data_IF_371317665575
#
_entry.id   IF_371317665575
#
_cell.length_a   1.000
_cell.length_b   1.000
_cell.length_c   1.000
_cell.angle_alpha   90.00
_cell.angle_beta   90.00
_cell.angle_gamma   90.00
#
_symmetry.space_group_name_H-M   'P 1'
#
loop_
_entity.id
_entity.type
_entity.pdbx_description
1 polymer ?
#
# COMPACT_ATOMS: atom_id res chain seq x y z
N UNK A 1 -17.94 18.83 -19.34
CA UNK A 1 -17.09 18.67 -18.55
C UNK A 1 -15.92 17.07 -19.64
N UNK A 2 -15.19 17.36 -19.79
CA UNK A 2 -14.50 16.63 -20.79
C UNK A 2 -13.39 15.43 -20.37
N UNK A 3 -14.14 14.70 -20.06
CA UNK A 3 -13.47 13.36 -19.56
C UNK A 3 -12.62 12.69 -20.46
N UNK A 4 -10.91 12.54 -20.12
CA UNK A 4 -10.30 11.74 -21.14
C UNK A 4 -9.40 11.18 -20.45
N UNK A 5 -8.93 9.52 -20.92
CA UNK A 5 -8.45 9.09 -20.18
C UNK A 5 -6.97 8.66 -21.02
N UNK A 6 -5.74 8.74 -20.26
CA UNK A 6 -4.45 8.50 -21.12
C UNK A 6 -3.57 7.15 -19.98
N UNK A 7 -3.02 6.76 -20.41
CA UNK A 7 -1.94 5.85 -19.89
C UNK A 7 -0.79 6.37 -20.52
N UNK A 8 -0.03 6.68 -19.23
CA UNK A 8 1.09 7.72 -18.86
C UNK A 8 2.16 7.04 -19.49
N UNK A 9 2.13 5.56 -18.70
CA UNK A 9 3.38 4.80 -19.22
C UNK A 9 4.22 4.77 -20.74
N UNK A 10 2.90 4.67 -21.70
CA UNK A 10 2.71 4.79 -23.46
C UNK A 10 3.73 6.38 -23.42
N UNK A 11 3.48 7.87 -23.19
CA UNK A 11 3.88 8.62 -23.10
C UNK A 11 5.20 9.21 -22.83
N UNK A 12 5.02 8.72 -21.44
CA UNK A 12 6.70 9.05 -20.39
C UNK A 12 7.35 7.69 -20.70
N UNK A 13 8.56 7.93 -20.27
CA UNK A 13 9.46 7.18 -19.57
C UNK A 13 9.65 7.44 -17.73
N UNK A 14 8.16 5.95 -17.16
CA UNK A 14 8.03 5.97 -15.73
C UNK A 14 8.78 4.55 -15.64
N UNK A 15 10.09 4.48 -16.14
CA UNK A 15 10.59 3.05 -15.74
C UNK A 15 11.16 2.93 -14.12
N UNK A 16 11.58 4.32 -13.45
CA UNK A 16 12.43 3.98 -12.18
C UNK A 16 10.91 4.41 -10.98
N UNK A 17 11.18 3.41 -9.99
CA UNK A 17 10.29 3.70 -9.08
C UNK A 17 10.39 5.14 -8.71
N UNK A 18 9.46 5.56 -7.92
CA UNK A 18 9.58 7.23 -7.59
C UNK A 18 8.32 7.82 -7.65
N UNK A 19 8.33 8.76 -7.48
CA UNK A 19 7.37 9.90 -7.76
C UNK A 19 7.50 10.70 -8.70
N UNK A 20 6.28 10.55 -8.89
CA UNK A 20 6.10 11.49 -10.46
C UNK A 20 5.20 12.65 -10.35
N UNK A 21 5.99 13.98 -10.57
CA UNK A 21 4.53 15.12 -10.84
C UNK A 21 3.88 15.22 -11.89
N UNK A 22 2.18 15.10 -12.33
CA UNK A 22 1.95 14.97 -13.38
C UNK A 22 0.80 16.54 -12.99
N UNK A 23 1.28 16.85 -14.32
CA UNK A 23 0.86 18.76 -14.50
C UNK A 23 -0.31 18.34 -15.83
N UNK A 24 -1.03 18.75 -16.14
CA UNK A 24 -1.75 18.78 -17.71
C UNK A 24 -1.59 20.48 -18.08
N UNK A 25 -2.43 21.17 -18.97
CA UNK A 25 -2.41 22.49 -19.67
C UNK A 25 -3.49 22.14 -20.75
N UNK A 26 -4.26 22.45 -20.57
CA UNK A 26 -5.87 22.61 -21.43
C UNK A 26 -5.19 23.85 -22.35
N UNK A 27 -4.31 22.81 -23.83
CA UNK A 27 -5.21 24.26 -25.12
C UNK A 27 -5.73 24.06 -26.00
N UNK A 28 -6.53 25.27 -25.52
CA UNK A 28 -7.99 24.88 -26.22
C UNK A 28 -7.93 25.89 -27.49
N UNK A 29 -6.74 26.11 -28.49
CA UNK A 29 -6.70 26.64 -29.27
C UNK A 29 -6.82 25.58 -30.53
N UNK A 30 -7.13 24.59 -30.41
CA UNK A 30 -7.64 23.65 -31.44
C UNK A 30 -9.09 23.40 -32.43
N UNK A 31 -9.44 24.26 -31.79
CA UNK A 31 -10.87 24.03 -32.19
C UNK A 31 -11.89 25.12 -32.20
N UNK A 32 -11.88 26.50 -31.80
CA UNK A 32 -12.31 27.43 -31.71
C UNK A 32 -12.41 27.81 -33.60
N UNK A 33 -13.91 28.08 -33.82
CA UNK A 33 -13.87 28.36 -35.44
C UNK A 33 -15.68 29.78 -34.79
N UNK A 34 -14.79 30.54 -35.18
CA UNK A 34 -16.01 31.83 -34.99
C UNK A 34 -15.93 32.78 -33.61
N UNK A 35 -15.10 34.28 -33.68
CA UNK A 35 -15.65 35.13 -32.91
C UNK A 35 -15.87 35.76 -31.87
N UNK A 36 -15.42 35.17 -30.66
CA UNK A 36 -15.36 35.39 -29.72
C UNK A 36 -14.06 35.82 -28.72
N UNK A 37 -13.88 36.78 -28.01
CA UNK A 37 -12.76 37.25 -27.20
C UNK A 37 -12.02 36.03 -27.25
N UNK A 38 -10.41 36.17 -26.85
CA UNK A 38 -9.61 34.88 -26.50
C UNK A 38 -10.07 34.83 -24.91
N UNK A 39 -10.21 33.53 -25.22
CA UNK A 39 -10.17 33.12 -23.47
C UNK A 39 -8.94 33.29 -22.68
N UNK A 40 -9.40 33.78 -20.89
CA UNK A 40 -8.26 33.84 -20.21
C UNK A 40 -7.54 32.70 -20.39
N UNK A 41 -6.25 32.80 -19.64
CA UNK A 41 -5.87 32.07 -19.84
C UNK A 41 -5.65 30.79 -19.20
N UNK A 42 -5.23 29.55 -20.19
CA UNK A 42 -5.51 28.34 -19.83
C UNK A 42 -5.25 27.97 -18.79
N UNK A 43 -6.41 27.57 -17.66
CA UNK A 43 -6.03 26.91 -16.47
C UNK A 43 -5.12 26.15 -16.25
N UNK A 44 -3.59 25.85 -15.72
CA UNK A 44 -3.02 24.89 -15.61
C UNK A 44 -3.36 24.12 -14.30
N UNK A 45 -3.00 22.67 -14.41
CA UNK A 45 -3.55 21.67 -13.08
C UNK A 45 -2.50 22.14 -12.24
N UNK A 46 -3.18 22.15 -10.95
CA UNK A 46 -2.13 21.66 -9.62
C UNK A 46 -1.67 20.22 -10.33
N UNK A 47 0.22 20.37 -9.99
CA UNK A 47 0.32 19.08 -9.92
C UNK A 47 -0.13 18.33 -9.21
N UNK A 48 -0.42 17.13 -9.51
CA UNK A 48 -0.60 15.83 -9.30
C UNK A 48 0.54 15.11 -9.06
N UNK A 49 0.89 14.76 -7.39
CA UNK A 49 1.87 13.62 -7.02
C UNK A 49 0.97 11.89 -7.47
N UNK A 50 2.17 11.53 -8.27
CA UNK A 50 2.18 9.50 -8.56
C UNK A 50 2.88 9.19 -7.88
N UNK A 51 3.23 8.04 -7.24
CA UNK A 51 3.65 7.09 -6.98
C UNK A 51 3.40 6.16 -7.88
N UNK A 52 4.82 5.43 -8.65
CA UNK A 52 4.80 4.74 -9.26
C UNK A 52 6.08 3.62 -8.43
N UNK A 53 5.64 2.58 -7.82
CA UNK A 53 6.49 1.34 -7.64
C UNK A 53 7.61 1.16 -9.21
N UNK A 54 8.86 0.82 -8.30
CA UNK A 54 9.86 0.61 -9.53
C UNK A 54 9.13 -0.52 -10.67
N UNK A 55 9.38 -0.70 -11.25
CA UNK A 55 8.66 -2.12 -12.29
C UNK A 55 9.58 -3.14 -11.96
N UNK A 56 8.67 -3.68 -11.29
CA UNK A 56 9.65 -5.80 -10.97
C UNK A 56 10.23 -5.61 -12.38
N UNK A 57 11.50 -5.58 -12.74
CA UNK A 57 12.26 -6.11 -14.10
C UNK A 57 11.94 -7.40 -14.55
N UNK A 58 10.90 -8.32 -14.32
CA UNK A 58 10.26 -9.39 -15.29
C UNK A 58 8.97 -9.21 -14.72
N UNK A 59 8.12 -9.93 -15.79
CA UNK A 59 6.60 -10.06 -15.82
C UNK A 59 6.40 -11.08 -14.45
N UNK A 60 5.82 -10.71 -13.35
CA UNK A 60 5.78 -11.33 -11.82
C UNK A 60 5.46 -12.37 -12.77
N UNK A 61 5.93 -13.77 -12.44
CA UNK A 61 5.35 -15.00 -12.89
C UNK A 61 4.94 -16.21 -11.64
N UNK A 62 3.62 -15.25 -12.02
CA UNK A 62 2.27 -16.24 -11.21
C UNK A 62 2.04 -17.40 -11.16
N UNK A 63 3.01 -18.38 -12.11
CA UNK A 63 2.97 -19.69 -11.86
C UNK A 63 4.27 -20.12 -10.95
N UNK A 64 5.12 -19.08 -11.01
CA UNK A 64 6.38 -19.00 -10.24
C UNK A 64 6.06 -18.99 -8.36
N UNK A 65 5.59 -17.91 -8.07
CA UNK A 65 4.71 -17.35 -6.96
C UNK A 65 3.34 -18.53 -6.84
N UNK A 66 2.47 -18.92 -7.11
CA UNK A 66 2.15 -19.93 -6.75
C UNK A 66 2.65 -21.36 -6.98
N UNK A 67 4.01 -21.80 -7.13
CA UNK A 67 4.72 -23.11 -6.66
C UNK A 67 5.73 -22.23 -6.07
N UNK A 68 5.68 -21.11 -5.09
CA UNK A 68 5.89 -21.08 -4.12
C UNK A 68 5.33 -21.70 -3.29
N UNK A 69 5.80 -22.43 -2.36
CA UNK A 69 5.05 -23.04 -0.55
C UNK A 69 4.81 -22.04 -0.05
N UNK A 70 3.63 -22.30 0.28
CA UNK A 70 2.70 -21.66 1.49
C UNK A 70 3.95 -21.02 2.28
N UNK A 71 4.18 -19.94 2.79
CA UNK A 71 5.03 -19.39 3.72
C UNK A 71 4.95 -20.93 4.77
N UNK A 72 6.33 -20.78 4.99
CA UNK A 72 6.07 -22.34 6.45
C UNK A 72 5.45 -21.68 7.40
N UNK A 73 4.78 -22.03 7.83
CA UNK A 73 3.67 -22.08 9.44
C UNK A 73 2.31 -21.14 8.53
N UNK A 74 2.31 -21.01 7.27
CA UNK A 74 0.74 -20.68 6.90
C UNK A 74 -0.59 -21.61 7.14
N UNK A 75 -1.66 -21.09 7.73
CA UNK A 75 -2.59 -22.51 8.04
C UNK A 75 -3.95 -22.03 8.48
N UNK A 76 -5.27 -22.31 7.80
CA UNK A 76 -6.41 -22.07 7.14
C UNK A 76 -7.45 -22.73 8.48
N UNK A 77 -8.38 -21.80 9.00
CA UNK A 77 -9.56 -22.44 9.39
C UNK A 77 -10.77 -21.32 9.09
N UNK A 78 -11.45 -22.84 8.50
CA UNK A 78 -13.06 -22.15 8.25
C UNK A 78 -12.98 -21.59 6.79
N UNK A 79 -11.80 -22.12 5.89
CA UNK A 79 -11.92 -21.95 4.59
C UNK A 79 -11.67 -23.03 3.17
N UNK A 80 -12.68 -22.69 2.82
CA UNK A 80 -12.51 -23.23 1.28
C UNK A 80 -11.59 -23.30 0.59
N UNK A 81 -11.00 -24.23 -0.07
CA UNK A 81 -9.98 -24.99 -1.13
C UNK A 81 -9.90 -23.61 -2.18
N UNK A 82 -10.84 -22.76 -2.66
CA UNK A 82 -10.30 -21.74 -3.40
C UNK A 82 -10.12 -20.10 -2.59
N UNK A 83 -10.83 -20.34 -1.39
CA UNK A 83 -10.01 -19.14 -0.18
C UNK A 83 -8.80 -19.42 0.25
N UNK A 84 -8.59 -20.56 0.49
CA UNK A 84 -7.03 -20.96 1.14
C UNK A 84 -6.17 -20.53 -0.13
N UNK A 85 -6.17 -21.13 -1.46
CA UNK A 85 -5.50 -20.63 -2.70
C UNK A 85 -5.62 -18.56 -3.23
N UNK A 86 -6.64 -18.07 -2.79
CA UNK A 86 -6.82 -16.90 -2.01
C UNK A 86 -5.75 -15.80 -1.37
N UNK A 87 -5.93 -16.52 -0.24
CA UNK A 87 -5.11 -16.09 0.98
C UNK A 87 -3.27 -16.39 0.45
N UNK A 88 -3.58 -17.52 0.20
CA UNK A 88 -1.93 -17.85 -0.12
C UNK A 88 -1.41 -16.76 -1.21
N UNK A 89 -2.11 -16.38 -2.07
CA UNK A 89 -1.56 -15.26 -2.62
C UNK A 89 -1.75 -13.83 -2.31
N UNK A 90 -2.34 -13.47 -1.41
CA UNK A 90 -2.53 -12.90 -0.48
C UNK A 90 -1.01 -12.41 0.00
N UNK A 91 -1.16 -13.47 1.03
CA UNK A 91 0.32 -13.67 2.35
C UNK A 91 1.28 -13.90 1.26
N UNK A 92 1.37 -14.24 0.38
CA UNK A 92 2.79 -13.76 -0.54
C UNK A 92 3.21 -12.68 -0.75
N UNK A 93 2.12 -11.86 -1.90
CA UNK A 93 2.01 -10.22 -1.44
C UNK A 93 2.08 -9.59 -0.67
N UNK A 94 1.51 -10.04 0.75
CA UNK A 94 1.99 -8.97 1.69
C UNK A 94 3.24 -9.19 2.55
N UNK A 95 4.02 -10.58 1.73
CA UNK A 95 5.78 -10.55 2.50
C UNK A 95 6.48 -9.84 1.57
N UNK A 96 5.90 -9.72 0.21
CA UNK A 96 6.27 -8.74 -1.19
C UNK A 96 6.53 -7.66 -0.24
N UNK A 97 5.55 -6.75 0.47
CA UNK A 97 5.59 -5.76 0.30
C UNK A 97 6.27 -5.13 1.77
N UNK A 98 6.11 -6.44 2.83
CA UNK A 98 6.52 -5.91 3.88
C UNK A 98 8.10 -5.75 3.81
N UNK A 99 8.90 -6.88 3.03
CA UNK A 99 10.08 -7.22 2.72
C UNK A 99 10.80 -6.15 2.01
N UNK A 100 9.70 -5.26 1.05
CA UNK A 100 10.02 -4.40 0.00
C UNK A 100 10.07 -3.05 0.72
N UNK A 101 9.34 -2.78 1.55
CA UNK A 101 9.77 -2.12 2.92
C UNK A 101 10.81 -1.99 3.66
N UNK A 102 10.76 -2.59 4.45
CA UNK A 102 12.25 -3.22 5.04
C UNK A 102 13.45 -2.95 3.93
N UNK A 103 13.51 -3.71 2.68
CA UNK A 103 14.71 -3.41 2.47
C UNK A 103 14.80 -1.55 2.07
N UNK A 104 13.70 -0.95 1.66
CA UNK A 104 13.74 0.29 1.48
C UNK A 104 14.21 1.26 2.79
N UNK A 105 13.31 0.62 3.82
CA UNK A 105 14.53 1.59 4.82
C UNK A 105 15.71 1.38 5.49
N UNK A 106 15.66 -0.14 5.37
CA UNK A 106 17.29 -0.18 5.46
C UNK A 106 18.57 0.12 4.62
N UNK A 107 17.88 0.73 3.30
CA UNK A 107 18.84 1.03 1.96
C UNK A 107 18.80 2.56 2.71
N UNK A 108 18.44 3.24 3.49
CA UNK A 108 18.31 4.52 4.07
C UNK A 108 18.65 4.89 5.34
N UNK A 109 18.69 6.35 5.82
CA UNK A 109 18.63 6.98 6.75
C UNK A 109 17.96 7.87 7.15
N UNK A 110 17.62 8.38 8.63
CA UNK A 110 16.41 9.41 8.70
C UNK A 110 17.22 10.65 8.26
N UNK A 111 17.83 10.80 7.76
CA UNK A 111 18.55 12.15 6.62
C UNK A 111 17.97 12.01 5.47
N UNK A 112 18.64 10.94 4.71
CA UNK A 112 18.37 10.16 3.52
C UNK A 112 16.88 10.08 3.10
N UNK A 113 15.84 9.58 3.65
CA UNK A 113 15.03 8.92 3.22
C UNK A 113 14.12 10.38 2.80
N UNK A 114 13.19 9.76 1.63
CA UNK A 114 12.74 10.90 0.49
C UNK A 114 11.35 10.64 0.94
N UNK A 115 10.68 11.92 0.05
CA UNK A 115 8.75 11.53 -0.05
C UNK A 115 7.96 10.34 0.21
N UNK A 116 8.58 9.46 -0.33
CA UNK A 116 7.87 7.98 0.23
C UNK A 116 7.59 7.86 1.17
N UNK A 117 8.44 8.53 2.41
CA UNK A 117 8.49 8.13 3.86
C UNK A 117 8.30 9.15 4.36
N UNK A 118 8.37 10.49 3.77
CA UNK A 118 7.76 11.38 4.76
C UNK A 118 6.02 11.76 4.42
N UNK A 119 6.07 11.49 3.27
CA UNK A 119 4.29 11.74 2.52
C UNK A 119 3.54 10.45 3.88
N UNK A 120 3.78 9.93 4.18
CA UNK A 120 3.34 8.90 5.34
C UNK A 120 3.47 8.74 6.86
N UNK A 121 4.90 9.40 7.08
CA UNK A 121 5.10 9.72 8.46
C UNK A 121 5.67 11.00 8.72
N UNK A 122 5.20 11.96 7.99
CA UNK A 122 5.74 13.42 8.42
C UNK A 122 6.67 14.03 7.79
N UNK A 123 7.17 14.66 8.42
CA UNK A 123 8.65 15.32 8.44
C UNK A 123 9.95 14.33 9.25
N UNK A 124 10.86 14.51 8.06
CA UNK A 124 12.10 13.95 8.65
C UNK A 124 12.42 13.72 10.40
N UNK A 125 12.05 12.39 10.83
CA UNK A 125 12.85 12.81 12.11
C UNK A 125 13.15 11.04 12.40
N UNK A 126 14.42 10.87 13.59
CA UNK A 126 15.03 9.67 13.64
C UNK A 126 14.18 8.40 14.84
N UNK A 127 13.97 9.24 15.38
CA UNK A 127 12.77 8.67 16.19
C UNK A 127 11.82 7.65 15.46
N UNK A 128 11.29 8.20 14.66
CA UNK A 128 9.89 8.07 14.45
C UNK A 128 10.55 7.17 12.68
N UNK A 129 11.72 7.41 12.06
CA UNK A 129 11.87 6.66 11.09
C UNK A 129 12.80 4.81 11.49
N UNK A 130 13.19 5.09 12.75
CA UNK A 130 13.36 3.82 13.15
C UNK A 130 12.26 2.85 13.92
N UNK A 131 11.22 3.60 14.85
CA UNK A 131 10.17 2.86 14.50
C UNK A 131 9.43 2.22 13.50
N UNK A 132 9.36 3.30 12.05
CA UNK A 132 8.93 2.58 10.99
C UNK A 132 9.62 1.06 10.53
N UNK A 133 11.06 1.76 10.29
CA UNK A 133 11.99 0.14 10.34
C UNK A 133 11.68 -0.56 11.38
N UNK A 134 11.50 -0.56 12.53
CA UNK A 134 11.34 -1.79 13.37
C UNK A 134 10.02 -2.37 13.15
N UNK A 135 8.63 -1.58 12.81
CA UNK A 135 7.71 -2.16 12.38
C UNK A 135 7.66 -2.91 11.49
N UNK A 136 8.24 -2.21 10.17
CA UNK A 136 8.46 -3.37 9.06
C UNK A 136 9.83 -4.65 9.10
N UNK A 137 10.29 -4.54 10.01
CA UNK A 137 11.08 -5.64 10.21
C UNK A 137 10.23 -6.65 10.91
N UNK A 138 9.53 -6.61 11.97
CA UNK A 138 8.78 -6.94 12.75
C UNK A 138 7.93 -7.90 11.75
N UNK A 139 6.63 -7.17 10.73
CA UNK A 139 5.91 -7.64 10.22
C UNK A 139 6.53 -8.14 9.35
N UNK A 140 7.30 -8.66 8.20
CA UNK A 140 8.40 -8.74 7.83
C UNK A 140 8.20 -10.33 8.44
N UNK A 141 9.33 -10.32 9.24
CA UNK A 141 9.71 -11.58 10.44
C UNK A 141 8.47 -12.59 10.44
N UNK A 142 7.04 -11.90 10.84
CA UNK A 142 5.87 -12.56 11.35
C UNK A 142 5.79 -13.22 10.19
N UNK A 143 5.20 -12.83 8.84
CA UNK A 143 4.97 -13.32 7.58
C UNK A 143 6.27 -14.76 7.34
N UNK A 144 7.17 -14.71 7.21
CA UNK A 144 8.56 -15.77 6.83
C UNK A 144 8.46 -16.22 7.65
N UNK A 145 8.69 -16.56 9.53
CA UNK A 145 8.70 -16.94 10.37
C UNK A 145 7.82 -17.93 11.51
N UNK A 146 6.65 -16.72 11.39
CA UNK A 146 5.58 -17.29 12.26
C UNK A 146 4.44 -17.92 11.56
N UNK A 147 4.01 -18.83 13.00
CA UNK A 147 2.39 -19.52 12.49
C UNK A 147 1.19 -18.72 12.16
N UNK A 148 1.64 -18.32 10.98
CA UNK A 148 0.12 -17.26 10.52
C UNK A 148 -1.08 -18.47 10.44
N UNK A 149 -2.25 -17.75 10.71
CA UNK A 149 -3.81 -18.26 11.25
C UNK A 149 -4.43 -17.91 10.55
N UNK A 150 -5.05 -18.02 9.05
CA UNK A 150 -6.19 -17.24 8.35
C UNK A 150 -7.20 -17.64 8.54
N UNK A 151 -8.33 -17.18 9.21
CA UNK A 151 -9.83 -17.61 9.45
C UNK A 151 -10.75 -16.76 8.47
N UNK A 152 -11.74 -17.70 8.20
CA UNK A 152 -12.56 -17.73 6.55
C UNK A 152 -13.98 -17.12 7.11
N UNK A 153 -14.30 -17.13 8.56
CA UNK A 153 -15.33 -17.59 8.96
C UNK A 153 -16.60 -16.28 9.75
N UNK A 154 -15.66 -15.15 9.07
CA UNK A 154 -16.23 -13.60 8.96
C UNK A 154 -17.11 -13.47 7.91
N UNK A 155 -18.32 -13.04 7.99
CA UNK A 155 -19.28 -12.63 7.36
C UNK A 155 -19.68 -10.84 7.34
N UNK A 156 -18.65 -10.69 8.36
CA UNK A 156 -19.13 -8.83 7.83
C UNK A 156 -18.67 -8.48 6.74
N UNK A 157 -19.21 -7.27 6.96
CA UNK A 157 -18.79 -6.08 5.72
C UNK A 157 -17.56 -5.49 5.57
N UNK A 158 -16.69 -5.60 6.50
CA UNK A 158 -15.20 -4.90 6.10
C UNK A 158 -14.49 -6.36 5.31
N UNK A 159 -12.72 -5.71 5.38
CA UNK A 159 -12.33 -6.20 4.89
C UNK A 159 -11.57 -7.26 6.10
N UNK A 160 -10.88 -7.13 7.04
CA UNK A 160 -10.48 -8.24 8.15
C UNK A 160 -10.57 -7.58 9.55
N UNK A 161 -9.98 -8.58 10.73
CA UNK A 161 -9.67 -7.92 11.76
C UNK A 161 -8.67 -8.73 12.19
N UNK A 162 -7.66 -8.31 13.55
CA UNK A 162 -7.24 -9.39 14.27
C UNK A 162 -7.62 -9.03 15.78
N UNK A 163 -7.10 -9.86 16.67
CA UNK A 163 -7.34 -9.52 18.25
C UNK A 163 -5.38 -9.34 18.53
N UNK A 164 -5.15 -7.98 18.95
CA UNK A 164 -3.66 -7.77 19.15
C UNK A 164 -3.64 -8.73 19.73
N UNK A 165 -3.67 -9.07 20.83
CA UNK A 165 -3.10 -10.22 21.76
C UNK A 165 -3.11 -11.24 21.63
N UNK A 166 -4.18 -11.76 20.65
CA UNK A 166 -3.93 -13.11 20.10
C UNK A 166 -2.91 -13.13 18.49
N UNK A 167 -1.66 -13.34 18.85
CA UNK A 167 -1.07 -12.88 17.39
C UNK A 167 -0.63 -13.73 16.55
N UNK A 168 -0.50 -13.50 15.33
CA UNK A 168 -0.76 -14.10 13.83
C UNK A 168 -2.13 -14.79 13.76
N UNK A 169 -3.21 -14.91 14.10
CA UNK A 169 -4.49 -14.91 14.14
C UNK A 169 -4.97 -14.11 12.97
N UNK A 170 -5.61 -14.17 11.74
CA UNK A 170 -5.94 -12.92 11.29
C UNK A 170 -7.40 -13.38 10.40
N UNK A 171 -8.41 -12.70 10.68
CA UNK A 171 -9.86 -13.05 10.61
C UNK A 171 -10.03 -12.42 9.63
N UNK A 172 -10.58 -13.07 7.91
CA UNK A 172 -11.32 -12.02 6.89
C UNK A 172 -12.26 -12.27 6.44
N UNK A 173 -12.83 -11.14 6.51
CA UNK A 173 -14.85 -10.83 6.12
C UNK A 173 -14.54 -10.71 4.50
N UNK A 174 -16.23 -10.36 4.07
CA UNK A 174 -16.76 -10.36 3.20
C UNK A 174 -15.79 -9.12 1.92
N UNK A 175 -15.42 -8.13 2.53
CA UNK A 175 -15.08 -7.60 1.70
C UNK A 175 -13.45 -7.42 1.23
N UNK A 176 -12.52 -8.56 1.82
CA UNK A 176 -11.45 -9.07 1.36
C UNK A 176 -11.73 -9.82 0.11
N UNK A 177 -12.46 -10.71 -0.03
CA UNK A 177 -12.54 -11.71 -0.87
C UNK A 177 -13.33 -10.67 -2.44
N UNK A 178 -13.78 -9.41 -2.43
CA UNK A 178 -13.76 -8.80 -3.79
C UNK A 178 -12.44 -8.10 -3.59
N UNK A 179 -11.77 -7.43 -3.19
CA UNK A 179 -10.59 -6.86 -3.31
C UNK A 179 -9.70 -7.68 -4.14
N UNK A 180 -8.53 -6.88 -5.26
CA UNK A 180 -7.46 -7.18 -5.76
C UNK A 180 -6.38 -7.89 -4.80
N UNK A 181 -6.00 -8.73 -5.48
CA UNK A 181 -4.97 -9.40 -4.46
C UNK A 181 -3.88 -8.48 -4.11
N UNK A 182 -3.19 -7.60 -5.01
CA UNK A 182 -2.35 -6.31 -4.74
C UNK A 182 -2.78 -5.27 -5.24
N UNK A 183 -1.92 -3.95 -4.57
CA UNK A 183 -2.41 -2.43 -4.84
C UNK A 183 -2.87 -1.76 -3.87
N UNK A 184 -3.70 -0.42 -4.22
CA UNK A 184 -4.46 -0.09 -3.01
C UNK A 184 -5.31 -1.09 -2.94
N UNK A 185 -5.86 -0.70 -1.39
CA UNK A 185 -7.03 -1.29 -1.02
C UNK A 185 -7.06 -3.06 -1.29
N UNK A 186 -6.08 -3.35 -1.14
CA UNK A 186 -5.89 -4.81 -1.60
C UNK A 186 -5.84 -5.63 -0.46
N UNK A 187 -5.91 -7.47 -1.04
CA UNK A 187 -5.66 -8.16 -0.15
C UNK A 187 -4.63 -8.21 1.14
N UNK A 188 -3.29 -8.18 -0.07
CA UNK A 188 -1.95 -8.25 0.42
C UNK A 188 -1.60 -6.78 1.54
N UNK A 189 -2.42 -5.87 0.93
CA UNK A 189 -2.10 -4.59 1.81
C UNK A 189 -3.38 -4.93 3.29
N UNK A 190 -4.45 -5.18 3.08
CA UNK A 190 -5.06 -5.94 4.15
C UNK A 190 -4.10 -6.79 5.19
N UNK A 191 -3.64 -7.59 5.02
CA UNK A 191 -2.62 -8.48 5.44
C UNK A 191 -1.73 -7.65 6.27
N UNK A 192 -1.05 -7.05 5.53
CA UNK A 192 -0.10 -6.05 6.17
C UNK A 192 -0.19 -5.62 7.84
N UNK A 193 -1.66 -4.93 6.90
CA UNK A 193 -2.39 -3.66 8.18
C UNK A 193 -2.94 -4.96 9.14
N UNK A 194 -3.50 -5.72 9.19
CA UNK A 194 -3.99 -6.94 10.55
C UNK A 194 -2.63 -7.32 10.86
N UNK A 195 -1.52 -7.47 10.27
CA UNK A 195 -0.34 -8.11 11.31
C UNK A 195 0.43 -6.69 11.95
N UNK A 196 0.27 -5.44 11.49
CA UNK A 196 0.84 -4.62 11.80
C UNK A 196 0.00 -3.99 13.37
N UNK A 197 -0.85 -4.94 13.42
CA UNK A 197 -2.02 -4.59 14.91
C UNK A 197 -1.56 -5.59 16.11
N UNK A 198 -0.88 -6.59 15.99
CA UNK A 198 -0.37 -7.76 17.09
C UNK A 198 0.87 -6.87 18.25
N UNK A 199 0.73 -6.94 18.98
CA UNK A 199 1.29 -5.88 20.37
C UNK A 199 2.84 -6.40 19.95
N UNK A 200 3.13 -7.66 19.92
CA UNK A 200 4.30 -8.35 19.74
C UNK A 200 4.96 -8.13 17.74
N UNK A 201 4.49 -7.56 17.18
CA UNK A 201 4.86 -6.94 16.03
C UNK A 201 5.03 -5.65 15.87
N UNK A 202 3.84 -5.19 16.08
CA UNK A 202 4.12 -3.12 15.65
C UNK A 202 3.37 -2.66 16.76
N UNK A 203 2.29 -3.41 17.12
CA UNK A 203 1.15 -2.89 18.26
C UNK A 203 0.53 -1.65 17.21
N UNK A 204 0.17 -1.23 16.07
CA UNK A 204 -0.05 -0.11 15.65
C UNK A 204 -1.99 0.32 16.45
N UNK A 205 -2.29 1.45 16.34
CA UNK A 205 -3.89 1.44 16.02
C UNK A 205 -4.69 2.10 14.76
N UNK A 206 -5.77 2.11 14.81
CA UNK A 206 -6.52 2.66 13.62
C UNK A 206 -7.20 3.97 13.59
N UNK A 207 -5.87 4.86 13.27
CA UNK A 207 -5.99 6.38 13.86
C UNK A 207 -6.58 6.97 12.20
N UNK A 208 -6.45 6.50 11.40
CA UNK A 208 -7.09 7.02 10.19
C UNK A 208 -6.96 5.65 8.91
N UNK A 209 -8.05 5.72 7.95
CA UNK A 209 -8.10 5.00 6.83
C UNK A 209 -7.83 5.62 5.35
N UNK A 210 -7.15 4.96 4.85
CA UNK A 210 -7.44 5.05 3.44
C UNK A 210 -6.45 6.63 3.38
N UNK A 211 -5.48 6.57 2.10
CA UNK A 211 -4.29 7.67 1.61
C UNK A 211 -4.53 9.37 2.36
N UNK A 212 -5.64 9.64 1.74
CA UNK A 212 -5.98 11.02 2.34
C UNK A 212 -6.23 11.58 3.11
N UNK A 213 -6.30 10.67 4.53
CA UNK A 213 -6.89 10.85 5.68
C UNK A 213 -5.21 10.28 6.31
N UNK A 214 -4.56 9.43 5.93
CA UNK A 214 -3.14 9.09 6.58
C UNK A 214 -2.46 9.64 6.02
N UNK A 215 -1.85 10.70 4.54
CA UNK A 215 -1.36 11.94 4.52
C UNK A 215 -1.35 13.29 5.21
N UNK A 216 -3.13 13.20 5.70
CA UNK A 216 -3.04 14.44 6.60
C UNK A 216 -2.96 14.18 8.27
N UNK A 217 -2.76 12.87 8.49
CA UNK A 217 -2.43 12.61 9.89
C UNK A 217 -0.97 12.51 9.75
N UNK A 218 0.09 12.02 9.01
CA UNK A 218 1.38 12.75 9.11
C UNK A 218 1.90 13.43 9.17
N UNK A 219 0.61 14.62 8.70
CA UNK A 219 0.86 16.17 8.97
C UNK A 219 1.01 16.77 10.01
N UNK A 220 -0.91 16.81 10.37
CA UNK A 220 -0.71 17.15 11.78
C UNK A 220 0.15 16.20 13.06
N UNK A 221 -0.46 15.51 13.00
CA UNK A 221 0.20 14.20 14.37
C UNK A 221 1.33 13.14 13.74
N UNK A 222 2.58 13.16 13.51
CA UNK A 222 3.53 12.22 12.93
C UNK A 222 3.69 11.59 13.57
N UNK A 223 3.54 11.77 15.13
CA UNK A 223 3.66 10.24 16.00
C UNK A 223 2.44 9.25 15.25
N UNK A 224 0.97 9.59 15.78
CA UNK A 224 0.32 8.73 15.36
C UNK A 224 0.23 8.14 14.15
N UNK A 225 1.15 9.34 12.96
CA UNK A 225 1.08 8.71 11.76
C UNK A 225 1.99 7.17 11.50
N UNK A 226 2.91 7.20 12.49
CA UNK A 226 3.57 5.60 12.74
C UNK A 226 3.30 4.87 13.03
N UNK A 227 2.24 5.11 14.03
CA UNK A 227 1.89 4.07 14.96
C UNK A 227 0.32 3.85 14.20
N UNK A 228 -0.15 3.79 13.36
CA UNK A 228 -1.34 4.18 12.51
C UNK A 228 -0.98 2.73 11.37
N UNK A 229 -2.12 1.64 11.63
CA UNK A 229 -1.69 0.11 10.53
C UNK A 229 -1.70 0.88 9.12
N UNK A 230 -2.72 1.86 8.36
CA UNK A 230 -2.88 2.19 7.06
C UNK A 230 -2.05 3.55 6.38
N UNK A 231 -0.78 3.59 7.34
CA UNK A 231 0.30 5.31 6.70
C UNK A 231 1.59 4.08 6.22
#
# INVERSE_FOLDING_TARGET
SITGRTELTRSYDMNDGGEYLVSYRLDLAAGSRLGEAAPAEAAASTAVAIWRDAPVRAPIDWEAINAMQAPAGLSYTNCSSSQQSGVAAAVSGATTYATGSRNYLNSKTYSTVGPRWTTWFGAKHSSRFNTSKSHFTAIENAFLNQPVVVDCSCTENYYAYVYPTQPYKIYVCNAFWSAPNTGTDSRAGTLVHEMSHFNVVAGTDDWAYGQTACRSLATRSPKKAVDNADS
#
